data_IF_924240636405
#
_entry.id   IF_924240636405
#
_cell.length_a   1.000
_cell.length_b   1.000
_cell.length_c   1.000
_cell.angle_alpha   90.00
_cell.angle_beta   90.00
_cell.angle_gamma   90.00
#
_symmetry.space_group_name_H-M   'P 1'
#
loop_
_entity.id
_entity.type
_entity.pdbx_description
1 polymer ?
#
# COMPACT_ATOMS: atom_id res chain seq x y z
N UNK A 1 -21.08 1.67 20.47
CA UNK A 1 -21.42 1.06 19.66
C UNK A 1 -21.56 1.24 18.64
N UNK A 2 -21.59 0.51 17.08
CA UNK A 2 -21.73 1.09 15.92
C UNK A 2 -22.93 1.49 15.06
N UNK A 3 -23.08 2.78 14.61
CA UNK A 3 -24.78 2.88 13.88
C UNK A 3 -24.53 1.81 12.52
N UNK A 4 -25.89 1.72 11.69
CA UNK A 4 -25.96 1.01 11.03
C UNK A 4 -25.34 1.34 9.81
N UNK A 5 -25.00 2.38 9.53
CA UNK A 5 -24.44 3.04 8.56
C UNK A 5 -22.87 2.59 8.23
N UNK A 6 -22.31 2.36 9.89
CA UNK A 6 -21.28 1.70 10.02
C UNK A 6 -20.99 0.55 9.70
N UNK A 7 -21.77 -0.25 10.21
CA UNK A 7 -21.88 -0.99 9.21
C UNK A 7 -21.77 -1.54 8.06
N UNK A 8 -22.54 -1.10 7.06
CA UNK A 8 -22.71 -1.41 6.06
C UNK A 8 -21.34 -0.84 5.36
N UNK A 9 -20.79 0.66 5.81
CA UNK A 9 -19.28 0.56 5.28
C UNK A 9 -18.45 0.38 5.78
N UNK A 10 -18.25 -0.70 6.81
CA UNK A 10 -17.49 -1.57 7.26
C UNK A 10 -16.22 -0.57 8.14
N UNK A 11 -16.65 0.50 8.84
CA UNK A 11 -16.10 1.12 9.53
C UNK A 11 -15.04 0.86 10.39
N UNK A 12 -15.82 -0.52 11.44
CA UNK A 12 -15.04 -0.98 12.22
C UNK A 12 -14.08 -2.51 11.84
N UNK A 13 -13.93 -2.50 10.88
CA UNK A 13 -13.32 -3.50 10.18
C UNK A 13 -12.33 -2.73 9.46
N UNK A 14 -12.02 -1.79 9.29
CA UNK A 14 -10.69 -0.45 8.43
C UNK A 14 -9.95 -0.04 10.24
N UNK A 15 -10.92 0.55 10.87
CA UNK A 15 -10.40 0.94 12.16
C UNK A 15 -9.18 -0.14 13.03
N UNK A 16 -9.92 -1.50 12.82
CA UNK A 16 -9.25 -2.80 13.13
C UNK A 16 -8.19 -3.13 12.55
N UNK A 17 -7.99 -2.86 11.14
CA UNK A 17 -6.53 -3.18 10.65
C UNK A 17 -5.85 -1.89 10.97
N UNK A 18 -6.43 -1.02 11.26
CA UNK A 18 -5.19 0.08 11.56
C UNK A 18 -4.57 -0.05 13.20
N UNK A 19 -5.18 -1.35 13.89
CA UNK A 19 -4.36 -1.43 15.43
C UNK A 19 -2.90 -1.57 15.62
N UNK A 20 -2.02 -1.96 14.55
CA UNK A 20 -0.84 -2.08 14.52
C UNK A 20 -0.56 -0.20 14.86
N UNK A 21 -1.13 0.71 14.56
CA UNK A 21 -1.02 2.52 14.42
C UNK A 21 -1.32 2.94 15.64
N UNK A 22 -2.33 2.26 16.26
CA UNK A 22 -3.12 3.11 17.75
C UNK A 22 -2.12 3.79 18.50
N UNK A 23 -0.32 3.49 18.44
CA UNK A 23 0.33 4.47 19.17
C UNK A 23 0.81 5.71 18.59
N UNK A 24 0.73 5.31 17.17
CA UNK A 24 0.72 6.78 16.11
C UNK A 24 -0.19 7.90 16.52
N UNK A 25 0.15 9.05 17.07
CA UNK A 25 -0.68 10.42 16.64
C UNK A 25 -0.32 10.57 14.75
N UNK A 26 -1.60 11.02 14.65
CA UNK A 26 -1.75 10.33 13.09
C UNK A 26 -2.54 12.20 13.11
N UNK A 27 -2.46 13.42 12.32
CA UNK A 27 -3.31 13.95 11.40
C UNK A 27 -4.52 13.15 10.87
N UNK A 28 -5.76 14.41 10.40
CA UNK A 28 -6.54 13.83 9.61
C UNK A 28 -6.25 12.92 7.86
N UNK A 29 -5.27 13.53 7.40
CA UNK A 29 -4.92 13.47 6.42
C UNK A 29 -4.08 12.33 6.12
N UNK A 30 -2.95 11.81 7.05
CA UNK A 30 -2.18 10.96 7.36
C UNK A 30 -3.16 9.68 7.95
N UNK A 31 -4.66 9.46 8.85
CA UNK A 31 -5.45 8.53 9.04
C UNK A 31 -5.99 8.42 7.82
N UNK A 32 -6.26 9.21 6.58
CA UNK A 32 -7.32 9.18 5.62
C UNK A 32 -6.31 8.38 4.75
N UNK A 33 -4.84 8.85 4.61
CA UNK A 33 -4.03 7.66 3.34
C UNK A 33 -3.78 6.36 4.25
N UNK A 34 -3.83 6.19 5.52
CA UNK A 34 -3.79 4.67 6.55
C UNK A 34 -4.83 3.60 6.37
N UNK A 35 -6.22 4.47 6.28
CA UNK A 35 -7.11 3.92 6.16
C UNK A 35 -7.66 3.43 4.84
N UNK A 36 -6.93 4.10 4.06
CA UNK A 36 -7.40 3.75 2.41
C UNK A 36 -6.47 2.67 1.90
N UNK A 37 -7.63 1.68 1.53
CA UNK A 37 -7.18 0.52 0.94
C UNK A 37 -6.84 0.25 -0.72
N UNK A 38 -5.63 -0.17 -0.92
CA UNK A 38 -4.98 0.02 -2.48
C UNK A 38 -6.20 -0.64 -3.32
N UNK A 39 -6.03 -2.09 -2.49
CA UNK A 39 -7.39 -2.97 -3.59
C UNK A 39 -8.28 -2.50 -3.40
N UNK A 40 -9.23 -1.67 -2.63
CA UNK A 40 -10.57 -0.81 -3.26
C UNK A 40 -10.08 -0.04 -3.94
N UNK A 41 -8.91 0.88 -4.05
CA UNK A 41 -8.89 2.23 -5.51
C UNK A 41 -8.46 1.04 -6.50
N UNK A 42 -7.86 0.20 -7.17
CA UNK A 42 -7.86 -0.84 -8.08
C UNK A 42 -8.75 -1.44 -8.62
N UNK A 43 -10.03 -1.45 -7.53
CA UNK A 43 -11.73 -1.50 -8.49
C UNK A 43 -11.92 -0.57 -9.15
N UNK A 44 -11.61 0.83 -8.72
CA UNK A 44 -11.69 1.84 -9.40
C UNK A 44 -11.60 2.39 -11.36
N UNK A 45 -12.47 2.34 -12.04
CA UNK A 45 -12.43 3.01 -13.49
C UNK A 45 -10.88 3.17 -13.59
N UNK A 46 -10.64 4.78 -12.74
CA UNK A 46 -9.85 5.54 -12.62
C UNK A 46 -8.47 5.18 -12.14
N UNK A 47 -8.27 3.88 -11.55
CA UNK A 47 -6.78 2.98 -10.78
C UNK A 47 -5.55 3.71 -11.49
N UNK A 48 -5.43 3.40 -12.74
CA UNK A 48 -4.32 4.00 -13.79
C UNK A 48 -4.34 5.52 -13.69
N UNK A 49 -4.76 5.81 -13.65
CA UNK A 49 -4.75 8.02 -13.05
C UNK A 49 -4.15 8.13 -11.97
N UNK A 50 -5.16 7.55 -10.99
CA UNK A 50 -4.53 7.69 -9.82
C UNK A 50 -3.54 7.53 -9.27
N UNK A 51 -2.80 6.03 -10.08
CA UNK A 51 -1.30 5.36 -9.21
C UNK A 51 -0.58 5.93 -10.32
N UNK A 52 -0.73 6.75 -11.65
CA UNK A 52 0.12 7.53 -12.22
C UNK A 52 0.52 9.12 -11.44
N UNK A 53 -0.51 9.52 -10.93
CA UNK A 53 -0.35 10.73 -10.30
C UNK A 53 0.02 10.44 -8.90
N UNK A 54 0.16 9.78 -8.16
CA UNK A 54 0.38 9.38 -7.17
C UNK A 54 1.54 8.81 -7.25
N UNK A 55 2.58 8.13 -7.94
CA UNK A 55 3.89 7.89 -8.24
C UNK A 55 4.39 9.15 -8.64
N UNK A 56 3.84 9.89 -9.87
CA UNK A 56 4.61 11.39 -10.01
C UNK A 56 4.89 12.06 -8.53
N UNK A 57 4.13 12.40 -7.92
CA UNK A 57 4.77 12.87 -6.55
C UNK A 57 5.66 11.76 -5.42
N UNK A 58 5.61 10.71 -5.70
CA UNK A 58 6.41 10.14 -4.52
C UNK A 58 7.54 9.73 -5.85
N UNK A 59 7.89 10.34 -6.81
CA UNK A 59 8.95 10.31 -7.48
C UNK A 59 9.97 11.33 -7.47
N UNK A 60 9.10 12.65 -7.21
CA UNK A 60 10.05 13.52 -6.67
C UNK A 60 10.18 13.54 -5.25
N UNK A 61 9.29 13.69 -4.25
CA UNK A 61 9.14 13.63 -2.63
C UNK A 61 9.89 12.11 -2.27
N UNK A 62 9.50 11.16 -2.66
CA UNK A 62 10.11 9.53 -1.76
C UNK A 62 10.35 8.19 -2.55
N UNK A 63 11.03 8.83 -3.76
CA UNK A 63 11.56 7.89 -4.59
C UNK A 63 13.32 7.71 -4.70
N UNK A 64 13.49 6.71 -3.80
CA UNK A 64 14.95 6.57 -3.49
C UNK A 64 15.51 5.22 -4.09
N UNK A 65 16.94 5.52 -4.35
CA UNK A 65 17.51 4.59 -4.70
C UNK A 65 17.48 3.11 -3.73
N UNK A 66 17.61 1.79 -4.18
CA UNK A 66 16.96 0.82 -3.27
C UNK A 66 17.30 -0.28 -3.92
N UNK A 67 17.80 -1.15 -2.85
CA UNK A 67 18.72 -2.69 -3.35
C UNK A 67 17.36 -3.48 -3.20
N UNK A 68 17.94 -4.85 -4.02
CA UNK A 68 17.03 -5.79 -4.04
C UNK A 68 16.67 -6.23 -2.56
N UNK A 69 17.89 -6.35 -1.37
CA UNK A 69 17.60 -6.53 -0.42
C UNK A 69 17.46 -5.49 0.22
N UNK A 70 17.41 -4.55 0.95
CA UNK A 70 16.21 -3.41 1.17
C UNK A 70 15.42 -3.61 0.62
N UNK A 71 14.61 -3.84 -0.34
CA UNK A 71 13.26 -4.09 -0.43
C UNK A 71 12.36 -5.22 -0.21
N UNK A 72 13.11 -6.35 -0.18
CA UNK A 72 13.01 -7.74 0.25
C UNK A 72 12.60 -7.75 1.69
N UNK A 73 13.18 -6.74 2.39
CA UNK A 73 13.72 -6.71 4.34
C UNK A 73 12.28 -5.69 4.66
N UNK A 74 12.05 -4.88 3.83
CA UNK A 74 10.87 -4.08 3.99
C UNK A 74 9.28 -4.85 3.61
N UNK A 75 9.53 -5.77 2.82
CA UNK A 75 8.29 -7.26 2.53
C UNK A 75 8.25 -7.88 3.26
N UNK A 76 9.15 -8.38 4.39
CA UNK A 76 9.12 -9.40 4.25
C UNK A 76 9.60 -10.86 4.04
N UNK A 77 10.53 -10.71 2.41
CA UNK A 77 10.43 -11.69 1.64
C UNK A 77 11.97 -12.23 2.03
N UNK A 78 12.29 -13.65 1.57
CA UNK A 78 13.32 -14.46 1.27
C UNK A 78 14.09 -14.14 0.30
N UNK A 79 15.22 -14.30 0.12
CA UNK A 79 16.18 -14.56 -1.19
C UNK A 79 15.27 -14.98 -2.62
N UNK A 80 14.35 -15.68 -2.40
CA UNK A 80 13.61 -16.37 -3.39
C UNK A 80 13.04 -15.69 -4.29
N UNK A 81 12.87 -14.55 -3.24
CA UNK A 81 11.61 -13.16 -4.38
C UNK A 81 12.78 -12.16 -5.08
N UNK A 82 14.12 -12.04 -4.73
CA UNK A 82 14.92 -11.29 -5.96
C UNK A 82 14.83 -11.36 -7.11
N UNK A 83 14.48 -12.41 -7.63
CA UNK A 83 14.12 -12.19 -9.13
C UNK A 83 13.09 -11.52 -9.55
N UNK A 84 11.77 -11.72 -8.94
CA UNK A 84 10.55 -10.59 -9.41
C UNK A 84 11.45 -9.37 -9.05
N UNK A 85 11.29 -9.16 -7.57
CA UNK A 85 12.07 -7.83 -7.17
C UNK A 85 12.89 -6.69 -8.12
N UNK A 86 13.61 -7.87 -8.96
CA UNK A 86 14.44 -7.23 -10.12
C UNK A 86 13.47 -6.38 -10.69
N UNK A 87 12.62 -6.62 -11.44
CA UNK A 87 11.64 -6.02 -12.04
C UNK A 87 10.74 -4.54 -11.88
N UNK A 88 10.69 -4.59 -10.09
CA UNK A 88 10.29 -3.33 -9.31
C UNK A 88 11.07 -2.17 -9.47
N UNK A 89 12.65 -2.31 -9.73
CA UNK A 89 13.69 -1.46 -9.60
C UNK A 89 14.09 -0.93 -11.09
N UNK A 90 13.97 0.02 -11.30
CA UNK A 90 14.54 0.73 -12.68
C UNK A 90 16.45 0.45 -12.93
N UNK A 91 16.54 -0.26 -13.89
CA UNK A 91 18.10 0.18 -13.83
C UNK A 91 19.00 1.16 -14.45
N UNK A 92 17.86 2.21 -14.38
CA UNK A 92 18.90 3.57 -15.05
C UNK A 92 19.19 4.31 -13.98
N UNK A 93 18.37 4.65 -12.83
CA UNK A 93 18.99 4.94 -11.48
C UNK A 93 18.50 4.03 -10.32
N UNK A 94 17.90 2.93 -9.98
CA UNK A 94 18.15 2.33 -8.40
C UNK A 94 16.75 2.19 -7.97
N UNK A 95 15.93 3.28 -8.77
CA UNK A 95 14.98 3.71 -7.82
C UNK A 95 13.41 2.66 -8.31
N UNK A 96 12.46 2.55 -7.41
CA UNK A 96 11.94 1.98 -7.27
C UNK A 96 10.96 2.10 -9.59
N UNK A 97 10.28 1.58 -9.94
CA UNK A 97 9.36 1.95 -11.12
C UNK A 97 8.21 2.28 -10.58
N UNK A 98 6.75 2.28 -11.66
CA UNK A 98 5.65 2.02 -11.34
C UNK A 98 4.74 0.88 -11.07
N UNK A 99 5.37 0.08 -11.65
CA UNK A 99 5.11 -1.19 -11.26
C UNK A 99 5.99 -1.72 -9.76
N UNK A 100 6.89 -1.46 -10.03
CA UNK A 100 7.56 -1.99 -8.40
C UNK A 100 6.71 -1.06 -7.04
N UNK A 101 5.93 -0.04 -7.56
CA UNK A 101 5.93 1.16 -6.42
C UNK A 101 4.11 0.99 -6.23
N UNK A 102 3.46 0.38 -7.32
CA UNK A 102 1.94 -0.19 -7.28
C UNK A 102 2.25 -2.09 -6.32
N UNK A 103 3.09 -3.06 -7.19
CA UNK A 103 3.03 -3.82 -5.84
C UNK A 103 3.83 -3.95 -4.32
N UNK A 104 4.45 -2.79 -4.43
CA UNK A 104 5.40 -2.36 -3.14
C UNK A 104 3.90 -1.95 -1.94
N UNK A 105 3.00 -0.65 -2.53
CA UNK A 105 1.58 -0.61 -2.31
C UNK A 105 0.95 -1.60 -1.68
N UNK A 106 0.97 -2.57 -2.76
CA UNK A 106 -0.02 -3.86 -2.42
C UNK A 106 0.40 -5.01 -0.98
N UNK A 107 1.79 -4.83 -1.22
CA UNK A 107 2.70 -5.75 0.26
C UNK A 107 2.60 -4.86 1.35
N UNK A 108 2.58 -3.48 1.57
CA UNK A 108 2.62 -2.70 2.01
C UNK A 108 1.00 -2.57 3.06
N UNK A 109 0.01 -3.19 2.24
CA UNK A 109 -1.62 -3.17 2.56
C UNK A 109 -1.82 -4.42 3.17
N UNK A 110 -1.22 -4.91 4.33
CA UNK A 110 -0.99 -6.29 4.26
C UNK A 110 -2.37 -6.60 4.82
N UNK A 111 -2.87 -7.72 3.69
CA UNK A 111 -4.14 -8.92 4.05
C UNK A 111 -4.86 -8.82 4.95
N UNK A 112 -5.44 -7.97 5.21
CA UNK A 112 -7.34 -8.64 5.67
C UNK A 112 -8.32 -9.36 4.55
N UNK A 113 -7.78 -10.75 4.16
CA UNK A 113 -8.69 -11.69 3.93
C UNK A 113 -9.43 -11.79 4.81
N UNK A 114 -10.77 -11.12 5.22
CA UNK A 114 -11.66 -11.44 5.42
C UNK A 114 -13.21 -11.79 4.94
N UNK A 115 -12.67 -13.09 5.03
CA UNK A 115 -13.80 -13.63 4.12
C UNK A 115 -15.11 -13.20 4.24
N UNK A 116 -15.59 -13.05 2.97
CA UNK A 116 -16.56 -12.57 2.73
C UNK A 116 -17.99 -13.30 2.80
N UNK A 117 -18.75 -12.85 4.13
CA UNK A 117 -19.95 -13.39 4.98
C UNK A 117 -20.62 -13.54 3.64
N UNK A 118 -20.77 -15.02 3.52
CA UNK A 118 -22.26 -15.16 2.77
C UNK A 118 -23.65 -14.51 3.00
#
# INVERSE_FOLDING_TARGET
HATDAMRESRVPDIIHTMEPLAYRKMDFEEFCAAATSTYQLEALDRWEDIACTAFEHFEIEGNRVISIEELARELNLGPSAYSVLRDWIRHTDGKLSLLGYTKFLHGVTMRSSLPRPR
#
